data_IF_857186998117
#
_entry.id   IF_857186998117
#
_cell.length_a   1.000
_cell.length_b   1.000
_cell.length_c   1.000
_cell.angle_alpha   90.00
_cell.angle_beta   90.00
_cell.angle_gamma   90.00
#
_symmetry.space_group_name_H-M   'P 1'
#
loop_
_entity.id
_entity.type
_entity.pdbx_description
1 polymer ?
#
# COMPACT_ATOMS: atom_id res chain seq x y z
N UNK A 1 -0.75 4.93 16.93
CA UNK A 1 -0.56 4.49 15.80
C UNK A 1 -0.39 2.88 15.25
N UNK A 2 -0.80 2.50 14.67
CA UNK A 2 -0.17 0.52 14.32
C UNK A 2 0.93 0.84 13.65
N UNK A 3 1.83 -0.48 13.69
CA UNK A 3 3.27 -0.19 13.67
C UNK A 3 3.01 -1.86 12.70
N UNK A 4 3.41 -1.74 11.10
CA UNK A 4 3.67 -2.79 9.92
C UNK A 4 4.64 -2.78 9.51
N UNK A 5 5.24 -4.04 9.41
CA UNK A 5 6.36 -4.29 8.67
C UNK A 5 6.29 -3.94 7.39
N UNK A 6 7.18 -3.32 7.09
CA UNK A 6 7.16 -3.02 5.48
C UNK A 6 7.72 -4.40 4.78
N UNK A 7 7.44 -4.86 3.44
CA UNK A 7 7.58 -6.01 3.01
C UNK A 7 9.43 -5.64 2.11
N UNK A 8 9.05 -4.60 1.72
CA UNK A 8 10.26 -4.09 1.07
C UNK A 8 11.43 -3.89 1.54
N UNK A 9 11.80 -3.56 2.41
CA UNK A 9 13.11 -3.13 3.18
C UNK A 9 12.91 -4.25 4.88
N UNK A 10 11.49 -4.62 5.13
CA UNK A 10 11.98 -5.26 6.71
C UNK A 10 11.78 -4.84 8.03
N UNK A 11 11.70 -3.43 7.52
CA UNK A 11 11.61 -2.24 8.73
C UNK A 11 10.41 -1.86 9.05
N UNK A 12 9.93 -2.08 10.74
CA UNK A 12 8.94 -1.51 11.03
C UNK A 12 8.50 0.07 11.08
N UNK A 13 7.43 0.25 10.23
CA UNK A 13 6.85 1.57 9.78
C UNK A 13 5.10 1.96 10.73
N UNK A 14 5.27 3.52 10.68
CA UNK A 14 4.04 3.51 11.38
C UNK A 14 3.07 3.98 10.63
N UNK A 15 1.72 3.53 10.73
CA UNK A 15 0.92 3.76 9.15
C UNK A 15 -0.32 4.37 9.64
N UNK A 16 -1.05 5.03 9.41
CA UNK A 16 -1.87 5.50 9.88
C UNK A 16 -3.53 4.80 10.58
N UNK A 17 -3.45 3.72 9.69
CA UNK A 17 -4.35 2.71 10.08
C UNK A 17 -4.41 1.20 9.95
N UNK A 18 -4.68 0.62 11.00
CA UNK A 18 -4.85 -0.86 11.00
C UNK A 18 -5.02 -1.54 9.49
N UNK A 19 -5.00 -2.16 8.68
CA UNK A 19 -5.09 -2.81 7.19
C UNK A 19 -6.87 -3.54 8.01
N UNK A 20 -7.41 -2.92 7.62
CA UNK A 20 -9.02 -2.96 7.89
C UNK A 20 -9.78 -4.13 6.92
N UNK A 21 -9.58 -4.03 5.66
CA UNK A 21 -10.60 -4.74 4.30
C UNK A 21 -9.63 -5.54 4.01
N UNK A 22 -8.46 -6.16 3.77
CA UNK A 22 -7.21 -6.47 3.14
C UNK A 22 -7.92 -7.89 2.11
N UNK A 23 -8.09 -7.83 0.93
CA UNK A 23 -8.50 -8.85 0.30
C UNK A 23 -9.78 -8.77 -0.30
N UNK A 24 -10.70 -8.02 0.44
CA UNK A 24 -11.92 -8.05 -0.10
C UNK A 24 -11.99 -7.53 -1.49
N UNK A 25 -12.88 -7.89 -2.10
CA UNK A 25 -12.75 -7.01 -3.47
C UNK A 25 -14.44 -5.87 -3.03
N UNK A 26 -14.35 -4.68 -3.71
CA UNK A 26 -15.31 -3.79 -4.01
C UNK A 26 -15.00 -3.38 -2.34
N UNK A 27 -15.77 -1.95 -2.28
CA UNK A 27 -16.03 -1.18 -1.22
C UNK A 27 -15.35 -0.09 -1.42
N UNK A 28 -14.74 -0.22 0.01
CA UNK A 28 -13.54 0.57 0.37
C UNK A 28 -12.12 0.02 0.22
N UNK A 29 -11.90 -1.34 -0.16
CA UNK A 29 -10.66 -1.66 -1.23
C UNK A 29 -10.85 -1.22 -2.24
N UNK A 30 -11.68 -1.20 -3.09
CA UNK A 30 -11.56 -0.80 -4.30
C UNK A 30 -11.52 1.03 -4.47
N UNK A 31 -12.32 1.12 -3.75
CA UNK A 31 -11.65 2.98 -3.52
C UNK A 31 -10.87 3.27 -3.06
N UNK A 32 -10.09 2.75 -2.45
CA UNK A 32 -8.62 2.93 -1.90
C UNK A 32 -7.47 2.99 -2.62
N UNK A 33 -7.84 1.68 -3.69
CA UNK A 33 -7.03 1.24 -4.54
C UNK A 33 -6.76 1.99 -5.61
N UNK A 34 -7.78 2.44 -6.26
CA UNK A 34 -8.07 3.53 -7.28
C UNK A 34 -7.36 4.75 -6.75
N UNK A 35 -7.56 5.33 -5.68
CA UNK A 35 -7.54 7.05 -5.40
C UNK A 35 -5.94 6.70 -5.28
N UNK A 36 -5.48 5.39 -4.69
CA UNK A 36 -3.99 5.90 -4.54
C UNK A 36 -2.91 5.48 -5.65
N UNK A 37 -3.45 5.03 -6.38
CA UNK A 37 -3.08 4.21 -7.73
C UNK A 37 -3.02 5.92 -8.83
N UNK A 38 -3.36 6.65 -8.44
CA UNK A 38 -3.66 7.83 -9.06
C UNK A 38 -2.35 9.06 -8.56
N UNK A 39 -2.22 8.42 -7.41
CA UNK A 39 -1.14 9.87 -6.79
C UNK A 39 0.38 9.95 -7.49
N UNK A 40 0.61 10.88 -7.58
CA UNK A 40 1.49 11.59 -8.59
C UNK A 40 2.88 11.49 -8.01
N UNK A 41 4.20 11.20 -8.03
CA UNK A 41 5.68 11.20 -7.21
C UNK A 41 6.00 9.53 -7.73
N UNK A 42 7.46 9.36 -7.15
CA UNK A 42 8.20 8.57 -7.36
C UNK A 42 7.68 7.20 -6.39
N UNK A 43 6.59 7.43 -5.79
CA UNK A 43 5.96 6.34 -4.27
C UNK A 43 5.90 4.92 -4.91
N UNK A 44 5.98 4.43 -6.11
CA UNK A 44 6.24 3.03 -6.55
C UNK A 44 7.23 2.83 -6.70
N UNK A 45 8.45 3.44 -6.80
CA UNK A 45 9.38 2.59 -6.82
C UNK A 45 10.32 2.85 -5.57
N UNK A 46 9.99 3.48 -4.51
CA UNK A 46 10.40 3.91 -3.18
C UNK A 46 9.89 2.17 -2.43
N UNK A 47 10.96 1.65 -1.66
CA UNK A 47 10.12 0.82 -0.68
C UNK A 47 10.30 1.42 0.84
N UNK A 48 10.86 2.55 0.91
CA UNK A 48 10.06 3.29 2.37
C UNK A 48 8.76 4.27 2.29
N UNK A 49 8.43 4.06 0.85
CA UNK A 49 6.74 4.44 0.81
C UNK A 49 5.67 3.84 1.64
N UNK A 50 5.09 4.57 2.10
CA UNK A 50 3.82 4.26 2.61
C UNK A 50 2.64 3.64 2.01
N UNK A 51 3.08 5.02 0.87
CA UNK A 51 1.69 4.39 -0.04
C UNK A 51 1.87 3.42 -0.48
N UNK A 52 2.88 2.93 -0.76
CA UNK A 52 3.36 1.43 -1.61
C UNK A 52 3.17 0.53 -0.40
N UNK A 53 3.56 0.55 0.73
CA UNK A 53 3.45 -0.55 1.69
C UNK A 53 1.99 -0.71 1.80
N UNK A 54 1.28 0.35 2.10
CA UNK A 54 -0.35 0.28 2.15
C UNK A 54 -1.11 -0.60 1.21
N UNK A 55 -0.89 -0.01 0.24
CA UNK A 55 -1.83 -0.57 -1.03
C UNK A 55 -1.10 -2.64 -0.89
N UNK A 56 0.06 -2.42 -0.53
CA UNK A 56 0.23 -4.12 -0.83
C UNK A 56 -0.14 -4.89 1.03
N UNK A 57 -0.86 -4.31 1.67
CA UNK A 57 -1.25 -4.64 2.73
C UNK A 57 -3.27 -4.76 2.72
N UNK A 58 -3.43 -3.63 1.47
CA UNK A 58 -4.86 -3.53 0.96
C UNK A 58 -5.30 -4.81 -0.11
N UNK A 59 -3.99 -5.50 -0.61
CA UNK A 59 -4.02 -6.41 -1.68
C UNK A 59 -4.55 -5.85 -2.82
N UNK A 60 -4.08 -4.31 -3.26
CA UNK A 60 -4.40 -3.65 -3.85
C UNK A 60 -3.88 -4.53 -5.47
N UNK A 61 -4.35 -4.33 -6.94
CA UNK A 61 -4.13 -4.47 -7.91
C UNK A 61 -2.50 -4.00 -8.43
N UNK A 62 -1.58 -4.98 -9.03
CA UNK A 62 -0.39 -4.31 -9.62
C UNK A 62 -0.75 -2.81 -10.38
N UNK A 63 -0.10 -2.28 -10.23
CA UNK A 63 -0.03 -0.96 -10.73
C UNK A 63 1.46 -0.88 -11.68
N UNK A 64 1.11 -0.77 -13.45
CA UNK A 64 3.07 -0.91 -13.83
C UNK A 64 3.39 0.06 -13.18
N UNK A 65 4.94 0.01 -12.53
CA UNK A 65 5.90 0.70 -12.31
C UNK A 65 6.07 0.77 -10.65
N UNK A 66 5.08 -0.57 -10.16
CA UNK A 66 5.05 -0.57 -8.93
C UNK A 66 6.33 -1.63 -8.20
N UNK A 67 7.10 -1.62 -7.19
CA UNK A 67 7.71 -2.12 -6.82
C UNK A 67 7.60 -3.67 -6.46
N UNK A 68 8.10 -4.90 -7.01
CA UNK A 68 7.40 -6.28 -6.55
C UNK A 68 8.37 -6.98 -5.22
N UNK A 69 7.67 -7.57 -4.65
CA UNK A 69 8.18 -8.29 -3.83
C UNK A 69 9.12 -10.08 -4.02
#
# INVERSE_FOLDING_TARGET
MPKVRNPYTGKMITVSSAVPYAGRKGGKRDSYCARTAKIKGNWKRNPNSKNLVQRRRWKCPYVAGELRL
#
